data_IF_624364382986
#
_entry.id   IF_624364382986
#
_cell.length_a   1.000
_cell.length_b   1.000
_cell.length_c   1.000
_cell.angle_alpha   90.00
_cell.angle_beta   90.00
_cell.angle_gamma   90.00
#
_symmetry.space_group_name_H-M   'P 1'
#
loop_
_entity.id
_entity.type
_entity.pdbx_description
1 polymer ?
#
# COMPACT_ATOMS: atom_id res chain seq x y z
N UNK A 1 0.90 -2.31 -3.19
CA UNK A 1 1.19 -2.74 -2.00
C UNK A 1 2.36 -3.74 -1.82
N UNK A 2 3.45 -2.98 -1.58
CA UNK A 2 4.60 -3.81 -0.99
C UNK A 2 4.55 -4.41 0.63
N UNK A 3 4.27 -5.84 0.46
CA UNK A 3 4.04 -5.70 2.21
C UNK A 3 5.20 -6.51 2.26
N UNK A 4 6.56 -6.41 1.60
CA UNK A 4 7.42 -7.29 1.75
C UNK A 4 8.18 -6.38 3.36
N UNK A 5 7.42 -7.43 4.20
CA UNK A 5 7.79 -7.39 5.79
C UNK A 5 9.06 -8.65 5.15
N UNK A 6 10.74 -8.45 5.76
CA UNK A 6 11.35 -9.31 5.53
C UNK A 6 11.04 -10.40 6.88
N UNK A 7 10.69 -11.52 6.60
CA UNK A 7 10.32 -12.63 7.11
C UNK A 7 11.39 -12.57 8.52
N UNK A 8 10.78 -12.12 9.52
CA UNK A 8 11.22 -12.45 11.21
C UNK A 8 11.42 -13.66 11.62
N UNK A 9 10.58 -14.42 11.37
CA UNK A 9 10.30 -16.20 11.61
C UNK A 9 10.23 -17.26 11.10
N UNK A 10 10.39 -18.30 11.37
CA UNK A 10 10.46 -19.51 11.27
C UNK A 10 10.20 -20.14 9.83
N UNK A 11 11.39 -20.42 8.82
CA UNK A 11 11.32 -20.72 7.50
C UNK A 11 11.01 -22.46 7.63
N UNK A 12 9.70 -22.24 8.13
CA UNK A 12 9.02 -23.63 8.44
C UNK A 12 8.62 -23.91 6.93
N UNK A 13 9.03 -24.85 6.14
CA UNK A 13 8.45 -25.59 5.44
C UNK A 13 7.21 -25.81 5.04
N UNK A 14 6.28 -25.42 3.75
CA UNK A 14 5.03 -26.20 3.72
C UNK A 14 5.05 -27.43 3.41
N UNK A 15 4.70 -27.91 3.90
CA UNK A 15 4.87 -29.77 3.38
C UNK A 15 3.55 -29.93 3.58
N UNK A 16 2.23 -29.23 3.50
CA UNK A 16 0.69 -29.52 3.50
C UNK A 16 -0.05 -28.30 3.09
N UNK A 17 -1.21 -28.95 2.35
CA UNK A 17 -2.20 -28.29 1.75
C UNK A 17 -2.83 -27.38 3.19
N UNK A 18 -3.01 -28.24 4.29
CA UNK A 18 -3.83 -27.85 5.48
C UNK A 18 -3.07 -26.62 6.40
N UNK A 19 -1.22 -26.31 6.15
CA UNK A 19 -0.90 -25.29 6.74
C UNK A 19 -1.48 -24.44 5.73
N UNK A 20 -1.74 -24.23 4.57
CA UNK A 20 -1.71 -22.82 3.57
C UNK A 20 -3.39 -22.86 3.83
N UNK A 21 -4.34 -23.25 4.10
CA UNK A 21 -5.63 -23.34 4.50
C UNK A 21 -5.91 -22.81 5.78
N UNK A 22 -5.18 -22.84 7.01
CA UNK A 22 -4.64 -22.36 8.23
C UNK A 22 -4.70 -21.12 7.76
N UNK A 23 -3.84 -20.68 7.12
CA UNK A 23 -3.41 -19.16 6.80
C UNK A 23 -5.47 -18.10 7.34
N UNK A 24 -6.11 -19.00 5.87
CA UNK A 24 -7.35 -18.06 5.70
C UNK A 24 -8.12 -18.15 7.25
N UNK A 25 -8.47 -19.78 7.54
CA UNK A 25 -9.04 -20.12 8.78
C UNK A 25 -8.96 -18.69 10.26
N UNK A 26 -7.12 -18.45 10.15
CA UNK A 26 -7.21 -17.48 11.37
C UNK A 26 -7.63 -16.41 10.89
N UNK A 27 -8.48 -16.06 9.56
CA UNK A 27 -9.49 -14.72 9.30
C UNK A 27 -10.28 -14.61 9.83
N UNK A 28 -10.93 -15.64 10.35
CA UNK A 28 -12.30 -15.92 10.42
C UNK A 28 -13.20 -15.02 12.25
N UNK A 29 -13.58 -14.19 11.67
CA UNK A 29 -14.05 -13.54 13.26
C UNK A 29 -15.78 -13.68 13.59
N UNK A 30 -15.93 -13.53 14.59
CA UNK A 30 -17.42 -13.72 15.14
C UNK A 30 -18.02 -12.54 14.37
N UNK A 31 -19.38 -12.10 14.67
CA UNK A 31 -20.29 -11.14 14.17
C UNK A 31 -19.64 -9.82 14.69
N UNK A 32 -19.42 -9.83 15.96
CA UNK A 32 -19.19 -8.75 16.86
C UNK A 32 -18.17 -7.93 16.29
N UNK A 33 -17.16 -8.29 16.06
CA UNK A 33 -15.42 -8.41 15.07
C UNK A 33 -15.53 -8.20 13.67
N UNK A 34 -16.43 -8.24 13.11
CA UNK A 34 -16.70 -7.75 11.42
C UNK A 34 -16.63 -5.95 11.48
N UNK A 35 -15.98 -6.18 10.70
CA UNK A 35 -15.59 -4.75 10.11
C UNK A 35 -15.63 -4.00 8.71
N UNK A 36 -16.11 -3.16 8.05
CA UNK A 36 -15.80 -2.84 6.89
C UNK A 36 -14.59 -1.87 6.68
N UNK A 37 -13.96 -2.68 5.55
CA UNK A 37 -12.61 -1.85 4.88
C UNK A 37 -13.18 -1.32 3.57
N UNK A 38 -13.00 0.15 3.19
CA UNK A 38 -13.08 0.76 2.04
C UNK A 38 -11.71 0.96 1.23
N UNK A 39 -11.52 0.65 0.21
CA UNK A 39 -10.20 1.51 -0.84
C UNK A 39 -11.03 1.80 -1.82
N UNK A 40 -10.36 3.12 -2.71
CA UNK A 40 -10.57 3.87 -3.85
C UNK A 40 -9.27 4.25 -4.21
N UNK A 41 -9.61 4.46 -5.96
CA UNK A 41 -8.34 5.03 -6.42
C UNK A 41 -8.78 5.72 -7.40
N UNK A 42 -7.95 6.99 -7.67
CA UNK A 42 -8.33 8.44 -8.10
C UNK A 42 -7.16 8.36 -9.44
N UNK A 43 -7.41 8.92 -10.19
CA UNK A 43 -6.49 9.84 -11.06
C UNK A 43 -6.29 10.80 -10.93
N UNK A 44 -4.78 10.94 -10.58
CA UNK A 44 -3.66 11.94 -10.83
C UNK A 44 -3.56 12.70 -12.05
N UNK A 45 -3.67 14.05 -12.29
CA UNK A 45 -3.60 14.94 -13.29
C UNK A 45 -3.00 15.83 -12.78
N UNK A 46 -1.87 16.45 -13.72
CA UNK A 46 -1.67 18.01 -13.73
C UNK A 46 -2.67 19.32 -14.78
N UNK A 47 -2.98 20.33 -13.85
CA UNK A 47 -4.10 21.08 -14.13
C UNK A 47 -3.50 22.28 -15.16
N UNK A 48 -2.63 22.06 -15.65
CA UNK A 48 -1.58 22.56 -16.64
C UNK A 48 -2.22 22.04 -18.19
N UNK A 49 -2.15 20.92 -18.32
CA UNK A 49 -1.92 19.73 -19.89
C UNK A 49 -3.07 18.95 -19.74
N UNK A 50 -3.41 18.25 -18.30
CA UNK A 50 -4.03 17.17 -18.13
C UNK A 50 -3.57 15.97 -17.99
N UNK A 51 -2.39 15.68 -18.02
CA UNK A 51 -1.31 14.87 -18.45
C UNK A 51 -1.51 14.66 -17.04
N UNK A 52 -1.96 13.12 -17.13
CA UNK A 52 -0.67 11.81 -15.80
C UNK A 52 0.72 12.41 -15.54
N UNK A 53 0.83 12.87 -14.51
CA UNK A 53 2.21 12.83 -13.76
C UNK A 53 3.13 11.62 -13.86
N UNK A 54 4.27 11.60 -14.63
CA UNK A 54 5.45 10.23 -14.25
C UNK A 54 5.69 10.19 -12.79
N UNK A 55 6.49 9.48 -12.32
CA UNK A 55 6.88 9.70 -10.77
C UNK A 55 7.77 10.05 -10.96
N UNK A 56 8.72 10.91 -11.26
CA UNK A 56 10.01 11.43 -11.11
C UNK A 56 10.14 12.40 -11.55
N UNK A 57 9.06 13.48 -12.05
CA UNK A 57 9.08 14.63 -12.42
C UNK A 57 8.76 15.86 -11.77
N UNK A 58 9.07 16.53 -12.13
CA UNK A 58 8.78 17.86 -10.41
C UNK A 58 6.96 18.23 -10.69
N UNK A 59 6.84 18.06 -9.46
CA UNK A 59 5.08 17.61 -9.02
C UNK A 59 4.92 16.60 -9.81
N UNK A 60 5.36 15.80 -9.33
CA UNK A 60 5.09 14.41 -9.90
C UNK A 60 4.33 13.68 -8.41
N UNK A 61 4.86 11.85 -9.16
CA UNK A 61 3.69 11.43 -8.33
C UNK A 61 4.80 11.00 -6.86
N UNK A 62 6.37 11.42 -6.45
CA UNK A 62 7.30 11.09 -5.89
C UNK A 62 6.65 12.40 -4.68
N UNK A 63 6.67 13.36 -5.66
CA UNK A 63 6.37 14.76 -5.20
C UNK A 63 4.99 14.61 -4.05
N UNK A 64 4.20 14.00 -4.61
CA UNK A 64 2.45 14.16 -4.03
C UNK A 64 2.78 13.15 -2.90
N UNK A 65 3.60 11.94 -2.93
CA UNK A 65 3.92 11.28 -2.21
C UNK A 65 4.40 11.83 -0.47
N UNK A 66 5.73 12.48 -1.06
CA UNK A 66 6.26 13.01 -0.05
C UNK A 66 5.31 14.48 0.72
N UNK A 67 4.57 14.84 0.16
CA UNK A 67 4.12 15.92 0.49
C UNK A 67 2.88 15.49 1.46
N UNK A 68 3.05 13.98 2.11
CA UNK A 68 1.50 13.30 2.42
C UNK A 68 2.66 13.55 4.06
N UNK A 69 3.66 13.37 4.45
CA UNK A 69 4.29 13.68 5.48
C UNK A 69 4.27 14.85 5.97
N UNK A 70 3.74 15.72 5.72
CA UNK A 70 3.30 17.21 6.31
C UNK A 70 1.70 16.72 6.88
N UNK A 71 1.16 15.61 6.99
CA UNK A 71 0.00 15.77 7.75
C UNK A 71 0.76 14.43 8.78
N UNK A 72 1.75 14.12 8.35
CA UNK A 72 2.16 12.77 9.53
C UNK A 72 1.87 11.42 8.69
N UNK A 73 1.60 11.74 7.18
CA UNK A 73 2.13 9.73 6.84
C UNK A 73 3.40 9.72 6.97
N UNK A 74 4.22 8.26 6.96
CA UNK A 74 5.38 7.31 6.86
C UNK A 74 5.45 6.97 5.32
N UNK A 75 6.75 7.49 4.81
CA UNK A 75 6.75 7.24 3.60
C UNK A 75 7.49 5.40 3.47
N UNK A 76 6.70 4.40 2.73
CA UNK A 76 7.67 3.32 2.56
C UNK A 76 8.23 2.86 1.25
N UNK A 77 9.72 2.45 1.71
CA UNK A 77 10.50 2.88 0.52
C UNK A 77 10.90 1.51 -0.13
N UNK A 78 10.73 1.69 -1.48
CA UNK A 78 11.79 -0.17 -1.89
C UNK A 78 12.39 0.58 -3.32
N UNK A 79 13.33 -0.26 -3.21
CA UNK A 79 14.70 0.10 -3.71
C UNK A 79 15.01 1.99 -4.05
N UNK A 80 14.48 2.43 -3.16
CA UNK A 80 15.38 3.38 -3.05
C UNK A 80 14.18 4.61 -2.98
N UNK A 81 13.03 4.28 -3.67
CA UNK A 81 11.74 4.68 -4.14
C UNK A 81 10.57 5.24 -3.36
N UNK A 82 10.13 6.00 -3.00
CA UNK A 82 8.90 6.43 -1.74
C UNK A 82 7.75 5.72 -3.17
N UNK A 83 6.86 4.50 -2.47
CA UNK A 83 6.35 3.93 -3.07
C UNK A 83 4.69 4.33 -2.70
N UNK A 84 4.82 4.21 -1.64
CA UNK A 84 3.52 4.27 -0.88
C UNK A 84 3.42 4.88 0.65
N UNK A 85 2.48 5.89 1.44
CA UNK A 85 2.36 5.88 2.57
C UNK A 85 1.47 5.41 3.41
N UNK A 86 2.28 5.38 4.72
CA UNK A 86 1.89 4.75 5.99
C UNK A 86 1.15 5.61 6.96
N UNK A 87 0.01 5.35 7.47
CA UNK A 87 -0.80 6.21 8.50
C UNK A 87 -1.11 5.53 9.69
N UNK A 88 -1.67 6.26 10.77
CA UNK A 88 -1.89 5.45 12.08
C UNK A 88 -3.32 4.93 11.74
N UNK A 89 -4.38 5.20 10.39
CA UNK A 89 -5.76 4.92 10.38
C UNK A 89 -5.74 3.73 8.99
N UNK A 90 -4.66 3.90 8.04
CA UNK A 90 -4.44 3.54 6.73
C UNK A 90 -3.52 3.44 6.16
N UNK A 91 -3.27 3.29 4.98
CA UNK A 91 -2.55 3.21 4.15
C UNK A 91 -2.77 3.98 2.58
N UNK A 92 -1.44 4.78 1.58
CA UNK A 92 -1.84 4.93 0.37
C UNK A 92 -0.87 4.31 -0.72
N UNK A 93 -1.18 4.00 -1.83
CA UNK A 93 -0.87 2.91 -2.63
C UNK A 93 -0.46 3.54 -3.56
N UNK A 94 0.53 3.06 -4.76
CA UNK A 94 0.56 3.20 -6.27
C UNK A 94 0.06 1.92 -6.90
N UNK A 95 -0.95 1.86 -7.40
CA UNK A 95 -0.84 1.26 -9.08
C UNK A 95 -0.40 1.39 -10.26
N UNK A 96 -0.07 0.43 -10.84
CA UNK A 96 1.01 0.13 -12.00
C UNK A 96 0.52 1.57 -12.65
N UNK A 97 -0.21 1.90 -12.83
CA UNK A 97 0.28 3.37 -13.81
C UNK A 97 0.16 4.68 -12.74
N UNK A 98 0.07 4.38 -11.25
CA UNK A 98 0.42 6.09 -10.66
C UNK A 98 -1.01 6.19 -9.95
N UNK A 99 -1.86 5.62 -9.95
CA UNK A 99 -3.17 5.81 -9.46
C UNK A 99 -3.04 5.68 -8.20
N UNK A 100 -3.55 6.65 -7.12
CA UNK A 100 -3.29 6.49 -5.86
C UNK A 100 -4.52 5.86 -5.42
N UNK A 101 -4.42 5.17 -4.73
CA UNK A 101 -5.31 4.82 -3.88
C UNK A 101 -5.73 4.95 -2.79
#
# INVERSE_FOLDING_TARGET
MSNQVMATGDEALIETRDQLVGVFEKGNKPQADWRIGTEHEKFVYRLSDHCAPSYDEPGGIRDLLKGMEAFGWEPVVEGGNVIAMKGADGAISLEPAGQFE
#
